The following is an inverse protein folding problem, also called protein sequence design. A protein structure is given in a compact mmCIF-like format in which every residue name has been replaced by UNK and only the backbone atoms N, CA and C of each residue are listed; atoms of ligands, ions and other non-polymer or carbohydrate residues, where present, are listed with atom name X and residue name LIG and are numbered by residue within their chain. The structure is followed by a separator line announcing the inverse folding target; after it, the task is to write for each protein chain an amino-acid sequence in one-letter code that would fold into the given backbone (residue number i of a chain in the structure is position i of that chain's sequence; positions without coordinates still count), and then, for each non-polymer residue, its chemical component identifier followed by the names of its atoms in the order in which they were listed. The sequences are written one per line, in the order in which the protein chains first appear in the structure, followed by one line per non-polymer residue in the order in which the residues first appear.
data_IF_550922914600
#
_entry.id   IF_550922914600
#
_cell.length_a   1.000
_cell.length_b   1.000
_cell.length_c   1.000
_cell.angle_alpha   90.00
_cell.angle_beta   90.00
_cell.angle_gamma   90.00
#
_symmetry.space_group_name_H-M   'P 1'
#
loop_
_entity.id
_entity.type
_entity.pdbx_description
1 polymer ?
#
# COMPACT_ATOMS: atom_id res chain seq x y z
N UNK A 1 -4.09 6.82 15.59
CA UNK A 1 -3.68 8.21 15.76
C UNK A 1 -3.70 8.63 14.85
N UNK A 2 -3.25 10.24 14.87
CA UNK A 2 -3.30 10.98 13.53
C UNK A 2 -2.91 12.56 13.48
N UNK A 3 -2.16 13.21 12.49
CA UNK A 3 -1.38 14.36 12.94
C UNK A 3 -2.02 15.42 12.64
N UNK A 4 -2.13 16.90 12.76
CA UNK A 4 -2.87 18.11 12.00
C UNK A 4 -2.75 17.50 10.56
N UNK A 5 -3.53 18.37 10.01
CA UNK A 5 -3.56 18.41 8.34
C UNK A 5 -2.71 19.55 8.28
N UNK A 6 -1.68 19.06 7.24
CA UNK A 6 -0.44 20.00 6.98
C UNK A 6 -1.35 20.82 5.62
N UNK A 7 -0.76 21.68 5.05
CA UNK A 7 -1.10 22.24 3.91
C UNK A 7 0.43 22.36 3.16
N UNK A 8 0.52 21.46 2.10
CA UNK A 8 1.43 21.52 1.14
C UNK A 8 2.00 22.42 -0.18
N UNK A 9 2.52 23.55 0.13
CA UNK A 9 3.11 24.04 -1.26
C UNK A 9 3.90 23.12 -2.33
N UNK A 10 3.61 23.85 -3.51
CA UNK A 10 4.37 22.88 -4.50
C UNK A 10 6.17 23.55 -4.68
N UNK A 11 6.51 23.05 -5.70
CA UNK A 11 8.43 23.15 -5.31
C UNK A 11 8.72 24.49 -6.16
N UNK A 12 7.78 25.45 -6.04
CA UNK A 12 7.91 27.01 -6.50
C UNK A 12 7.20 27.97 -5.17
N UNK A 13 6.80 26.97 -4.38
CA UNK A 13 6.53 27.36 -2.89
C UNK A 13 4.82 28.21 -3.24
N UNK A 14 4.19 27.76 -3.96
CA UNK A 14 2.75 28.52 -4.36
C UNK A 14 1.90 27.36 -3.49
N UNK A 15 1.05 27.99 -2.42
CA UNK A 15 -0.05 26.55 -1.71
C UNK A 15 -1.16 26.37 -2.63
N UNK A 16 -1.96 27.96 -3.65
CA UNK A 16 -3.11 27.55 -3.92
C UNK A 16 -2.11 27.29 -5.69
N UNK A 17 -2.99 26.61 -5.99
CA UNK A 17 -2.36 26.27 -7.75
C UNK A 17 -3.94 25.86 -8.62
N UNK A 18 -3.19 27.18 -9.28
CA UNK A 18 -4.84 26.74 -10.37
C UNK A 18 -4.99 26.09 -11.46
N UNK A 19 -5.79 25.87 -11.56
CA UNK A 19 -6.27 24.48 -12.46
C UNK A 19 -6.23 25.02 -13.88
N UNK A 20 -5.49 24.30 -15.00
CA UNK A 20 -4.86 24.31 -16.20
C UNK A 20 -6.25 24.55 -17.04
N UNK A 21 -6.80 23.72 -16.81
CA UNK A 21 -8.42 23.46 -17.63
C UNK A 21 -9.83 24.79 -17.33
N UNK A 22 -9.54 24.92 -16.14
CA UNK A 22 -10.52 26.20 -15.93
C UNK A 22 -9.96 27.49 -15.06
N UNK A 23 -9.67 28.31 -15.14
CA UNK A 23 -9.22 29.18 -14.57
C UNK A 23 -9.16 29.97 -13.37
N UNK A 24 -10.71 30.04 -13.23
CA UNK A 24 -11.24 30.39 -12.49
C UNK A 24 -11.71 28.86 -10.80
N UNK A 25 -11.23 28.36 -11.05
CA UNK A 25 -11.00 27.16 -9.59
C UNK A 25 -9.59 26.71 -9.68
N UNK A 26 -9.31 26.15 -8.54
CA UNK A 26 -7.84 25.89 -8.01
C UNK A 26 -7.94 24.88 -6.88
N UNK A 27 -6.91 24.42 -6.52
CA UNK A 27 -6.61 23.38 -5.42
C UNK A 27 -5.39 23.72 -4.41
N UNK A 28 -5.92 23.29 -3.10
CA UNK A 28 -4.41 23.32 -2.54
C UNK A 28 -4.69 21.76 -1.75
N UNK A 29 -3.10 21.29 -2.15
CA UNK A 29 -2.85 20.33 -1.58
C UNK A 29 -2.21 19.97 -0.12
N UNK A 30 -3.45 18.86 0.38
CA UNK A 30 -3.02 18.44 1.90
C UNK A 30 -2.73 17.31 2.33
N UNK A 31 -2.09 17.20 3.53
CA UNK A 31 -1.67 15.96 3.93
C UNK A 31 -1.86 15.83 5.42
N UNK A 32 -2.20 14.36 6.07
CA UNK A 32 -2.00 14.29 7.19
C UNK A 32 -1.27 12.64 7.36
N UNK A 33 -0.48 12.75 8.83
CA UNK A 33 -0.07 11.20 8.80
C UNK A 33 -0.80 10.30 9.73
N UNK A 34 -1.16 9.59 9.19
CA UNK A 34 -2.20 8.60 10.02
C UNK A 34 -1.32 7.28 10.41
N UNK A 35 -1.66 6.64 12.02
CA UNK A 35 -0.84 5.87 12.17
C UNK A 35 -1.58 4.49 12.47
N UNK A 36 -1.69 3.71 12.13
CA UNK A 36 -2.55 2.43 12.04
C UNK A 36 -1.69 0.83 12.88
N UNK A 37 -2.08 0.40 13.60
CA UNK A 37 -1.86 -0.74 14.15
C UNK A 37 -1.89 -1.64 13.48
N UNK A 38 -1.27 -2.92 12.94
CA UNK A 38 -1.98 -4.16 12.53
C UNK A 38 -2.02 -5.29 13.53
N UNK A 39 -2.88 -6.36 13.19
CA UNK A 39 -3.33 -7.61 13.83
C UNK A 39 -2.17 -7.69 14.89
N UNK A 40 -0.82 -7.94 13.96
CA UNK A 40 0.26 -8.77 15.15
C UNK A 40 1.24 -7.65 15.81
N UNK A 41 0.33 -6.49 16.46
CA UNK A 41 1.43 -4.97 17.00
C UNK A 41 2.37 -4.25 16.33
N UNK A 42 2.40 -4.61 14.70
CA UNK A 42 2.97 -4.03 14.14
C UNK A 42 2.96 -2.67 13.94
N UNK A 43 3.35 -1.46 13.94
CA UNK A 43 2.53 0.27 13.36
C UNK A 43 3.35 0.32 12.08
N UNK A 44 2.00 0.87 11.23
CA UNK A 44 2.42 1.21 10.49
C UNK A 44 1.53 2.72 10.31
N UNK A 45 2.80 4.25 9.96
CA UNK A 45 2.30 5.35 9.79
C UNK A 45 2.47 5.35 7.99
N UNK A 46 1.54 6.15 7.58
CA UNK A 46 0.81 5.94 6.36
C UNK A 46 0.08 8.03 6.16
N UNK A 47 0.83 8.46 4.97
CA UNK A 47 0.79 9.71 4.94
C UNK A 47 -0.72 9.71 3.74
N UNK A 48 -1.53 10.20 4.00
CA UNK A 48 -2.77 10.86 3.22
C UNK A 48 -2.55 12.13 3.00
N UNK A 49 -3.19 11.93 1.53
CA UNK A 49 -3.21 13.74 0.91
C UNK A 49 -4.96 13.45 -0.26
N UNK A 50 -5.32 15.06 -0.06
CA UNK A 50 -6.39 15.17 -0.34
C UNK A 50 -5.82 16.35 -1.40
N UNK A 51 -6.69 16.94 -2.22
CA UNK A 51 -6.62 18.15 -2.90
C UNK A 51 -7.84 19.14 -2.12
N UNK A 52 -8.21 20.25 -1.36
CA UNK A 52 -9.30 20.73 -1.35
C UNK A 52 -9.45 22.36 -2.42
N UNK A 53 -10.54 21.79 -3.19
CA UNK A 53 -10.89 21.82 -4.24
C UNK A 53 -11.48 23.38 -4.50
N UNK A 54 -11.77 24.71 -5.05
CA UNK A 54 -12.44 25.54 -4.79
C UNK A 54 -12.15 26.91 -5.82
N UNK A 55 -13.13 27.45 -5.62
CA UNK A 55 -12.70 29.35 -6.44
C UNK A 55 -11.48 29.62 -6.14
N UNK A 56 -10.80 30.04 -7.06
CA UNK A 56 -9.60 30.92 -7.17
C UNK A 56 -9.78 31.76 -5.88
N UNK A 57 -10.73 32.47 -5.77
CA UNK A 57 -11.05 33.09 -5.04
C UNK A 57 -11.67 32.97 -3.53
N UNK A 58 -12.11 32.19 -3.49
CA UNK A 58 -12.09 31.75 -1.66
C UNK A 58 -11.03 31.12 -1.43
N UNK A 59 -10.20 30.30 -1.96
CA UNK A 59 -9.43 29.64 -1.45
C UNK A 59 -7.77 30.59 -1.21
N UNK A 60 -7.56 31.76 -2.21
CA UNK A 60 -6.83 33.13 -1.81
C UNK A 60 -7.25 33.71 -0.50
N UNK A 61 -8.57 34.34 -0.32
CA UNK A 61 -9.78 34.87 0.95
C UNK A 61 -9.16 33.79 2.36
N UNK A 62 -9.16 32.46 2.30
CA UNK A 62 -9.05 31.69 3.02
C UNK A 62 -7.42 32.14 3.98
N UNK A 63 -6.87 32.53 3.09
CA UNK A 63 -5.26 33.00 4.00
C UNK A 63 -4.45 31.88 4.23
N UNK A 64 -4.36 30.90 3.34
CA UNK A 64 -4.09 29.66 3.68
C UNK A 64 -2.44 29.17 3.30
N UNK A 65 -1.89 30.88 2.64
CA UNK A 65 -0.39 30.62 2.48
C UNK A 65 0.54 30.61 3.49
N UNK A 66 -0.29 31.72 4.83
CA UNK A 66 0.41 32.59 6.05
C UNK A 66 0.00 30.71 6.72
N UNK A 67 -0.51 29.71 6.68
CA UNK A 67 -0.94 28.65 7.91
C UNK A 67 -0.21 27.54 7.05
N UNK A 68 0.41 26.66 7.94
CA UNK A 68 1.28 25.57 7.76
C UNK A 68 0.19 24.38 8.03
N UNK A 69 -0.88 24.60 8.63
CA UNK A 69 -2.03 23.27 9.41
C UNK A 69 -3.21 24.12 9.33
N UNK A 70 -3.84 23.35 8.73
CA UNK A 70 -5.53 23.54 9.14
C UNK A 70 -6.47 22.64 9.96
N UNK A 71 -6.97 23.22 10.48
CA UNK A 71 -7.84 21.69 12.25
C UNK A 71 -8.89 20.90 10.77
N UNK A 72 -9.12 20.08 10.91
CA UNK A 72 -9.92 18.94 10.32
C UNK A 72 -9.44 17.58 10.30
N UNK A 73 -9.88 17.25 9.57
CA UNK A 73 -9.11 15.33 9.06
C UNK A 73 -9.20 15.15 7.62
N UNK A 74 -8.67 14.29 7.64
CA UNK A 74 -8.68 13.31 6.02
C UNK A 74 -9.28 12.81 6.17
N UNK A 75 -10.43 12.60 5.47
CA UNK A 75 -11.03 11.15 5.66
C UNK A 75 -11.12 9.82 4.02
N UNK A 76 -10.99 8.71 4.56
CA UNK A 76 -10.75 8.05 2.93
C UNK A 76 -12.80 7.86 3.20
N UNK A 77 -13.11 7.73 1.88
CA UNK A 77 -14.74 7.54 1.42
C UNK A 77 -14.66 6.43 0.28
N UNK A 78 -15.19 5.06 0.54
CA UNK A 78 -15.54 4.06 -0.39
C UNK A 78 -17.45 3.69 -0.57
N UNK A 79 -17.54 3.56 -2.03
CA UNK A 79 -18.33 3.41 -2.52
C UNK A 79 -18.31 2.62 -3.78
N UNK A 80 -19.11 1.88 -4.26
CA UNK A 80 -19.59 0.99 -5.42
C UNK A 80 -19.86 1.84 -6.67
N UNK A 81 -20.46 3.07 -6.63
CA UNK A 81 -20.83 4.10 -8.16
C UNK A 81 -19.21 4.94 -7.56
N UNK A 82 -19.09 5.21 -9.19
CA UNK A 82 -18.04 5.97 -9.40
C UNK A 82 -18.15 7.58 -8.78
N UNK A 83 -17.20 8.11 -8.55
CA UNK A 83 -17.12 9.37 -8.21
C UNK A 83 -17.09 10.54 -9.15
N UNK A 84 -16.87 10.44 -10.28
CA UNK A 84 -17.12 11.14 -11.48
C UNK A 84 -17.92 10.54 -12.73
N UNK A 85 -19.10 11.04 -13.29
CA UNK A 85 -19.27 10.53 -13.94
C UNK A 85 -18.62 10.51 -15.43
N UNK A 86 -18.07 11.32 -15.53
CA UNK A 86 -17.03 11.71 -17.03
C UNK A 86 -16.08 11.00 -16.90
N UNK A 87 -15.63 10.66 -15.60
CA UNK A 87 -14.10 9.45 -15.77
C UNK A 87 -14.43 8.88 -14.51
N UNK A 88 -14.83 7.39 -14.48
CA UNK A 88 -15.65 6.82 -13.02
C UNK A 88 -14.05 5.76 -13.71
N UNK A 89 -13.44 5.45 -13.75
CA UNK A 89 -12.10 4.76 -13.57
C UNK A 89 -10.97 5.28 -13.12
N UNK A 90 -10.97 7.10 -13.24
CA UNK A 90 -10.32 7.52 -12.18
C UNK A 90 -9.56 6.76 -10.68
N UNK A 91 -10.46 6.34 -9.94
CA UNK A 91 -10.60 6.74 -8.33
C UNK A 91 -11.62 5.05 -8.06
N UNK A 92 -10.52 4.49 -8.93
CA UNK A 92 -10.91 2.95 -8.27
C UNK A 92 -9.59 2.33 -6.97
N UNK A 93 -10.10 1.68 -6.44
CA UNK A 93 -9.20 0.95 -5.13
C UNK A 93 -8.50 0.25 -5.93
N UNK A 94 -7.48 0.33 -5.80
CA UNK A 94 -5.97 -0.31 -6.56
C UNK A 94 -5.57 -1.17 -5.14
N UNK A 95 -4.93 -2.24 -4.89
CA UNK A 95 -4.07 -3.05 -3.89
C UNK A 95 -3.21 -2.72 -4.08
N UNK A 96 -2.15 -2.16 -3.38
CA UNK A 96 -0.99 -1.59 -3.19
C UNK A 96 -0.24 -1.36 -4.65
N UNK A 97 0.94 -2.14 -4.94
CA UNK A 97 1.64 -1.72 -6.45
C UNK A 97 0.80 -2.77 -7.28
N UNK A 98 0.36 -3.63 -7.11
CA UNK A 98 -0.18 -4.38 -7.98
C UNK A 98 -0.79 -3.80 -8.85
N UNK A 99 -1.33 -3.17 -8.61
CA UNK A 99 -2.56 -2.67 -9.83
C UNK A 99 -4.24 -3.11 -9.67
N UNK A 100 -3.84 -4.20 -9.22
CA UNK A 100 -5.46 -5.05 -9.19
C UNK A 100 -6.57 -4.12 -8.73
N UNK A 101 -7.24 -4.10 -9.25
CA UNK A 101 -8.53 -3.02 -8.63
C UNK A 101 -9.13 -4.04 -7.68
N UNK A 102 -9.27 -3.36 -6.50
CA UNK A 102 -10.24 -4.63 -5.55
C UNK A 102 -12.06 -3.93 -5.87
N UNK A 103 -12.52 -5.57 -5.69
CA UNK A 103 -13.93 -5.78 -5.91
C UNK A 103 -14.45 -6.30 -4.69
N UNK A 104 -15.94 -6.19 -4.71
CA UNK A 104 -16.73 -7.32 -3.78
C UNK A 104 -17.67 -7.45 -4.73
N UNK A 105 -18.06 -8.57 -4.59
CA UNK A 105 -18.59 -9.69 -5.35
C UNK A 105 -18.17 -9.20 -6.78
N UNK A 106 -17.71 -9.11 -7.32
CA UNK A 106 -17.37 -8.55 -8.83
C UNK A 106 -17.27 -6.84 -9.30
N UNK A 107 -18.30 -6.36 -8.57
CA UNK A 107 -18.42 -5.09 -8.58
C UNK A 107 -16.71 -4.22 -8.35
N UNK A 108 -16.42 -3.10 -8.68
CA UNK A 108 -15.15 -2.27 -8.03
C UNK A 108 -15.40 -1.72 -7.19
N UNK A 109 -14.14 -1.38 -6.71
CA UNK A 109 -14.70 -0.29 -5.28
C UNK A 109 -13.81 1.23 -6.01
N UNK A 110 -14.66 2.24 -5.30
CA UNK A 110 -13.91 3.31 -5.54
C UNK A 110 -13.65 3.88 -4.34
N UNK A 111 -12.70 4.53 -4.29
CA UNK A 111 -11.98 5.39 -3.17
C UNK A 111 -11.44 6.33 -3.40
N UNK A 112 -11.66 7.16 -2.52
CA UNK A 112 -11.46 8.79 -2.84
C UNK A 112 -11.00 9.66 -1.13
N UNK A 113 -10.07 10.36 -1.06
CA UNK A 113 -9.74 10.95 0.34
C UNK A 113 -10.37 12.62 0.39
N UNK A 114 -11.21 13.15 1.21
CA UNK A 114 -11.86 14.15 1.46
C UNK A 114 -11.42 14.86 2.76
N UNK A 115 -11.06 15.72 2.89
CA UNK A 115 -11.20 16.66 3.75
C UNK A 115 -11.88 17.20 4.71
N UNK A 116 -12.48 16.58 5.45
CA UNK A 116 -13.34 17.78 6.74
C UNK A 116 -12.96 18.39 7.71
N UNK A 117 -13.76 19.31 8.14
CA UNK A 117 -13.62 20.01 9.43
C UNK A 117 -13.46 19.28 10.59
N UNK A 118 -14.57 18.65 10.39
CA UNK A 118 -15.40 18.29 11.65
C UNK A 118 -13.91 16.58 11.80
N UNK A 119 -13.54 17.09 13.25
CA UNK A 119 -12.42 16.20 13.41
C UNK A 119 -13.11 14.61 13.85
N UNK A 120 -14.45 14.42 14.21
CA UNK A 120 -14.69 13.42 14.59
C UNK A 120 -14.91 12.64 13.66
N UNK A 121 -15.29 13.02 12.39
CA UNK A 121 -15.47 12.51 11.14
C UNK A 121 -15.08 10.77 11.17
N UNK A 122 -16.04 10.27 10.35
CA UNK A 122 -15.47 8.66 10.57
C UNK A 122 -14.68 8.29 9.20
N UNK A 123 -13.83 7.24 8.96
CA UNK A 123 -13.46 6.59 7.61
C UNK A 123 -14.72 5.42 6.88
N UNK A 124 -15.42 5.48 5.79
CA UNK A 124 -16.36 4.69 4.88
C UNK A 124 -15.48 3.71 4.19
N UNK A 125 -15.09 2.70 4.53
CA UNK A 125 -14.01 1.09 4.17
C UNK A 125 -15.33 0.74 3.98
N UNK A 126 -14.86 -0.03 2.63
CA UNK A 126 -15.50 -1.40 2.40
C UNK A 126 -14.57 -2.23 1.87
N UNK A 127 -14.80 -3.67 2.30
CA UNK A 127 -13.64 -4.62 2.31
C UNK A 127 -14.21 -5.51 0.83
N UNK A 128 -12.84 -5.61 0.50
CA UNK A 128 -13.03 -6.57 -1.04
C UNK A 128 -12.93 -7.72 -1.00
N UNK A 129 -13.44 -8.51 -1.76
CA UNK A 129 -12.93 -10.21 -1.41
C UNK A 129 -12.30 -11.00 -2.66
N UNK A 130 -11.55 -10.24 -3.64
CA UNK A 130 -11.09 -10.81 -4.72
C UNK A 130 -9.57 -10.52 -3.74
N UNK A 131 -9.57 -11.11 -2.87
CA UNK A 131 -8.27 -11.46 -2.19
C UNK A 131 -7.26 -12.29 -3.39
N UNK A 132 -7.87 -13.63 -3.57
CA UNK A 132 -7.25 -14.23 -4.63
C UNK A 132 -6.34 -13.58 -5.62
N UNK A 133 -7.37 -12.66 -6.31
CA UNK A 133 -6.19 -12.28 -7.54
C UNK A 133 -5.43 -11.07 -7.06
N UNK A 134 -5.05 -10.76 -6.09
CA UNK A 134 -4.40 -10.07 -5.25
C UNK A 134 -2.99 -11.05 -4.91
N UNK A 135 -3.34 -12.05 -3.97
CA UNK A 135 -2.48 -12.90 -4.03
C UNK A 135 -1.59 -13.58 -5.11
N UNK A 136 -2.12 -14.08 -6.15
CA UNK A 136 -1.98 -14.20 -7.42
C UNK A 136 -0.97 -13.91 -8.09
N UNK A 137 -1.09 -12.28 -8.03
CA UNK A 137 -0.65 -10.81 -8.70
C UNK A 137 0.45 -10.61 -7.95
N UNK A 138 0.57 -10.86 -6.39
CA UNK A 138 1.70 -10.46 -6.14
C UNK A 138 2.79 -11.48 -5.50
N UNK A 139 2.46 -12.57 -5.75
CA UNK A 139 3.30 -14.10 -6.39
C UNK A 139 3.97 -13.93 -7.52
N UNK A 140 3.41 -13.34 -8.74
CA UNK A 140 4.73 -13.34 -9.83
C UNK A 140 5.32 -12.55 -9.49
N UNK A 141 4.90 -11.04 -9.28
CA UNK A 141 5.97 -9.99 -8.88
C UNK A 141 7.13 -10.62 -8.20
N UNK A 142 7.17 -11.82 -7.19
CA UNK A 142 8.46 -11.99 -6.22
C UNK A 142 9.19 -12.72 -6.95
N UNK A 143 9.00 -13.11 -8.46
CA UNK A 143 10.11 -14.41 -9.42
C UNK A 143 11.65 -13.56 -9.51
N UNK A 144 11.91 -12.16 -9.01
CA UNK A 144 12.95 -11.77 -9.38
C UNK A 144 13.50 -11.25 -7.37
N UNK A 145 13.79 -11.31 -6.54
CA UNK A 145 13.64 -11.04 -5.12
C UNK A 145 14.63 -12.45 -4.45
N UNK A 146 15.81 -12.40 -4.94
CA UNK A 146 16.51 -13.31 -3.60
C UNK A 146 15.95 -13.54 -2.55
N UNK A 147 15.46 -15.01 -1.94
CA UNK A 147 15.33 -15.19 -0.94
C UNK A 147 16.46 -15.18 0.16
N UNK A 148 16.40 -14.09 0.97
CA UNK A 148 16.88 -14.06 2.69
C UNK A 148 15.84 -13.87 3.44
N UNK A 149 15.62 -15.30 3.88
CA UNK A 149 14.80 -15.59 5.08
C UNK A 149 15.76 -14.97 6.26
N UNK A 150 15.28 -14.06 6.66
CA UNK A 150 15.37 -13.52 7.93
C UNK A 150 14.71 -13.31 8.63
N UNK A 151 14.68 -14.32 9.74
CA UNK A 151 13.52 -14.48 10.81
C UNK A 151 13.29 -12.96 11.82
N UNK A 152 12.26 -12.98 11.87
CA UNK A 152 11.25 -12.21 13.23
C UNK A 152 12.99 -11.39 14.47
N UNK A 153 12.56 -12.98 15.16
CA UNK A 153 14.04 -13.16 15.77
C UNK A 153 15.54 -12.45 15.59
N UNK A 154 15.73 -12.60 14.38
CA UNK A 154 17.11 -12.71 13.85
C UNK A 154 17.10 -11.00 13.79
N UNK A 155 15.92 -10.46 13.01
CA UNK A 155 15.79 -9.17 12.74
C UNK A 155 15.62 -7.82 13.89
N UNK A 156 14.93 -9.11 15.01
CA UNK A 156 15.36 -8.16 16.47
C UNK A 156 16.34 -8.68 17.47
N UNK A 157 17.00 -9.48 16.87
CA UNK A 157 18.51 -9.96 17.77
C UNK A 157 18.05 -10.19 18.56
N UNK A 158 17.00 -11.16 18.91
CA UNK A 158 16.57 -12.33 19.78
C UNK A 158 16.96 -13.63 19.59
N UNK A 159 17.44 -14.53 20.22
CA UNK A 159 18.25 -15.63 20.77
C UNK A 159 17.21 -16.67 19.85
N UNK A 160 16.82 -17.56 18.42
CA UNK A 160 15.80 -18.22 18.17
C UNK A 160 16.38 -19.57 19.25
N UNK A 161 15.09 -20.19 20.14
CA UNK A 161 15.21 -21.22 20.97
C UNK A 161 15.58 -22.42 20.10
N UNK A 162 15.66 -23.03 19.39
CA UNK A 162 15.14 -23.98 18.59
C UNK A 162 16.78 -24.42 17.62
N UNK A 163 17.66 -22.75 17.55
CA UNK A 163 18.79 -23.58 16.60
C UNK A 163 20.20 -23.97 17.43
N UNK A 164 19.77 -25.14 18.19
CA UNK A 164 21.38 -25.48 18.90
C UNK A 164 20.80 -27.13 18.46
N UNK A 165 21.34 -27.67 17.73
CA UNK A 165 21.72 -29.02 17.56
C UNK A 165 21.50 -29.58 16.03
N UNK A 166 22.62 -29.79 15.45
CA UNK A 166 23.69 -30.85 15.31
C UNK A 166 24.27 -30.51 13.85
N UNK A 167 25.45 -29.72 13.81
CA UNK A 167 26.83 -30.02 12.76
C UNK A 167 27.87 -30.69 13.65
N UNK A 168 28.07 -31.53 13.27
CA UNK A 168 29.31 -32.33 12.69
C UNK A 168 29.66 -33.78 12.30
N UNK A 169 29.93 -34.17 11.27
CA UNK A 169 30.62 -35.12 10.53
C UNK A 169 31.52 -35.06 9.16
N UNK A 170 32.43 -33.84 9.02
CA UNK A 170 33.21 -33.86 8.04
C UNK A 170 33.98 -35.30 7.65
N UNK A 171 33.64 -35.82 6.52
CA UNK A 171 34.55 -37.04 5.80
C UNK A 171 34.86 -37.22 4.77
N UNK A 172 35.96 -36.65 3.98
CA UNK A 172 36.94 -37.03 2.92
C UNK A 172 36.10 -36.98 1.94
N UNK A 173 36.53 -36.72 0.27
CA UNK A 173 36.41 -37.09 -0.79
C UNK A 173 37.30 -38.28 -1.50
N UNK A 174 37.09 -39.00 -2.48
CA UNK A 174 37.80 -40.04 -2.77
C UNK A 174 37.22 -40.03 -4.62
N UNK A 175 37.50 -39.94 -5.87
CA UNK A 175 37.44 -40.27 -7.11
C UNK A 175 36.93 -41.65 -7.49
N UNK A 176 36.97 -41.99 -8.75
CA UNK A 176 37.56 -42.87 -9.48
C UNK A 176 36.18 -44.23 -9.63
N UNK A 177 35.62 -44.01 -11.32
CA UNK A 177 35.41 -44.83 -12.07
C UNK A 177 34.33 -45.17 -12.80
N UNK A 178 34.32 -45.87 -13.69
CA UNK A 178 33.34 -46.32 -14.57
C UNK A 178 32.81 -47.94 -14.06
N UNK A 179 31.55 -48.78 -14.63
CA UNK A 179 31.44 -49.69 -15.75
C UNK A 179 30.13 -50.46 -15.50
N UNK A 180 29.72 -49.97 -16.58
CA UNK A 180 28.24 -51.35 -17.07
C UNK A 180 28.36 -52.68 -16.71
N UNK A 181 27.27 -53.26 -15.98
CA UNK A 181 26.56 -54.16 -16.09
C UNK A 181 25.49 -54.59 -16.32
N UNK A 182 25.07 -55.07 -17.79
CA UNK A 182 23.31 -55.50 -17.96
C UNK A 182 22.76 -56.48 -17.36
N UNK A 183 21.15 -56.55 -18.14
CA UNK A 183 20.56 -57.92 -18.07
C UNK A 183 20.28 -57.99 -16.59
N UNK A 184 18.78 -59.02 -15.93
CA UNK A 184 17.79 -59.44 -17.06
C UNK A 184 17.02 -59.91 -16.26
N UNK A 185 15.34 -59.48 -16.69
CA UNK A 185 14.30 -60.37 -16.36
C UNK A 185 13.78 -60.68 -14.80
N UNK A 186 12.53 -60.65 -14.69
CA UNK A 186 11.29 -61.54 -14.47
C UNK A 186 10.37 -60.92 -13.61
N UNK A 187 9.16 -61.43 -14.68
CA UNK A 187 8.09 -61.44 -14.39
C UNK A 187 7.40 -62.12 -13.18
N UNK A 188 6.17 -61.59 -12.36
CA UNK A 188 5.19 -62.72 -12.07
C UNK A 188 4.82 -61.46 -9.96
N UNK A 189 3.65 -61.47 -9.83
CA UNK A 189 2.84 -61.94 -10.51
C UNK A 189 1.36 -60.44 -9.83
#
# INVERSE_FOLDING_TARGET
MQSKVNILADDMGNVVRQSSSNPEFGHVRLQQTRVTFGNGGWVKKSNISTLLHGKLEDLNELGLESMDTIPGKIVIKEQLEPFSKNDPDRDYKKAGETGIICCVDGQPIYRKTFFVADATAEDVLIAHNNGQDIKDANSSETSSAVDTKVSAAEAFGFEDPEAEKANDTEVVAEEVVEEEVLEEETFEL
#
